data_IF_841726431869
#
_entry.id   IF_841726431869
#
_cell.length_a   1.000
_cell.length_b   1.000
_cell.length_c   1.000
_cell.angle_alpha   90.00
_cell.angle_beta   90.00
_cell.angle_gamma   90.00
#
_symmetry.space_group_name_H-M   'P 1'
#
loop_
_entity.id
_entity.type
_entity.pdbx_description
1 polymer ?
#
# COMPACT_ATOMS: atom_id res chain seq x y z
N UNK A 1 -4.67 28.49 3.81
CA UNK A 1 -3.83 26.87 3.62
C UNK A 1 -4.35 26.49 4.82
N UNK A 2 -5.08 24.89 4.37
CA UNK A 2 -5.67 24.45 5.62
C UNK A 2 -4.73 23.82 6.09
N UNK A 3 -3.94 23.96 7.35
CA UNK A 3 -2.61 22.93 7.68
C UNK A 3 -3.45 21.53 8.21
N UNK A 4 -3.27 20.47 8.00
CA UNK A 4 -3.62 19.27 8.51
C UNK A 4 -3.83 19.30 10.22
N UNK A 5 -4.79 18.85 10.99
CA UNK A 5 -5.15 18.64 12.67
C UNK A 5 -3.82 18.03 12.99
N UNK A 6 -3.41 16.99 12.00
CA UNK A 6 -2.39 15.75 13.07
C UNK A 6 -1.55 15.76 11.95
N UNK A 7 -0.13 15.83 12.47
CA UNK A 7 0.52 15.60 11.41
C UNK A 7 1.03 13.82 11.02
N UNK A 8 0.11 12.89 11.60
CA UNK A 8 0.69 11.67 12.03
C UNK A 8 0.53 10.83 10.60
N UNK A 9 0.93 10.34 9.69
CA UNK A 9 0.81 9.98 8.33
C UNK A 9 -0.33 8.72 8.75
N UNK A 10 -1.45 8.27 8.22
CA UNK A 10 -2.20 7.13 7.79
C UNK A 10 -2.21 6.35 6.23
N UNK A 11 -1.82 5.43 6.05
CA UNK A 11 -2.23 4.92 4.77
C UNK A 11 -3.00 4.91 4.21
N UNK A 12 -4.65 5.18 4.66
CA UNK A 12 -5.93 5.39 4.32
C UNK A 12 -5.59 6.31 3.39
N UNK A 13 -4.60 7.38 3.08
CA UNK A 13 -4.68 8.55 2.34
C UNK A 13 -3.84 7.87 1.00
N UNK A 14 -4.06 6.94 1.01
CA UNK A 14 -3.81 6.22 -0.62
C UNK A 14 -5.30 6.25 -1.28
N UNK A 15 -6.23 5.60 -0.50
CA UNK A 15 -7.56 5.98 -0.69
C UNK A 15 -7.72 7.17 -2.12
N UNK A 16 -7.39 8.37 -1.81
CA UNK A 16 -7.95 9.11 -2.35
C UNK A 16 -7.32 8.80 -3.93
N UNK A 17 -5.93 8.01 -4.46
CA UNK A 17 -6.04 7.45 -5.55
C UNK A 17 -6.65 6.22 -6.25
N UNK A 18 -6.48 5.35 -5.15
CA UNK A 18 -6.90 4.03 -5.17
C UNK A 18 -7.66 3.41 -3.92
N UNK A 19 -9.12 3.04 -4.04
CA UNK A 19 -9.81 3.07 -5.43
C UNK A 19 -11.07 4.27 -5.97
N UNK A 20 -10.94 5.33 -5.35
CA UNK A 20 -11.64 6.51 -5.54
C UNK A 20 -11.19 7.52 -6.38
N UNK A 21 -10.25 7.71 -6.72
CA UNK A 21 -9.75 8.05 -8.69
C UNK A 21 -10.05 9.93 -7.42
N UNK A 22 -10.24 9.72 -6.30
CA UNK A 22 -9.94 11.96 -6.47
C UNK A 22 -8.64 12.76 -6.43
N UNK A 23 -7.66 11.77 -6.78
CA UNK A 23 -6.40 12.40 -6.92
C UNK A 23 -5.60 11.76 -8.08
N UNK A 24 -4.96 12.61 -9.24
CA UNK A 24 -3.90 11.35 -10.18
C UNK A 24 -3.15 10.93 -9.38
N UNK A 25 -2.26 9.71 -9.89
CA UNK A 25 -0.85 9.37 -9.60
C UNK A 25 0.02 10.29 -9.93
N UNK A 26 -0.23 11.53 -10.57
CA UNK A 26 0.94 12.51 -11.16
C UNK A 26 0.75 14.01 -10.05
N UNK A 27 -0.23 13.57 -9.38
CA UNK A 27 -0.65 14.95 -8.67
C UNK A 27 0.89 15.30 -7.48
N UNK A 28 1.33 15.74 -7.34
CA UNK A 28 2.47 16.35 -6.25
C UNK A 28 2.02 16.51 -4.81
N UNK A 29 0.79 16.16 -3.92
CA UNK A 29 0.24 15.79 -3.29
C UNK A 29 0.62 14.73 -3.02
N UNK A 30 -0.13 13.46 -3.73
CA UNK A 30 0.03 12.19 -3.63
C UNK A 30 1.46 11.86 -3.72
N UNK A 31 2.05 12.23 -4.79
CA UNK A 31 3.75 12.34 -4.83
C UNK A 31 4.25 11.88 -3.08
N UNK A 32 4.03 13.30 -2.49
CA UNK A 32 4.71 13.74 -1.41
C UNK A 32 4.37 12.93 -0.22
N UNK A 33 2.97 12.50 -0.54
CA UNK A 33 2.64 11.47 0.62
C UNK A 33 3.23 10.26 0.52
N UNK A 34 3.12 9.73 -0.76
CA UNK A 34 3.96 8.05 -0.57
C UNK A 34 5.02 8.25 -0.10
N UNK A 35 5.98 9.66 -0.21
CA UNK A 35 7.36 9.56 -0.20
C UNK A 35 7.29 9.69 1.15
N UNK A 36 6.01 10.24 2.06
CA UNK A 36 6.11 10.64 3.39
C UNK A 36 6.02 9.05 3.77
N UNK A 37 4.97 8.71 3.42
CA UNK A 37 4.95 6.77 4.10
C UNK A 37 5.73 6.23 4.33
N UNK A 38 6.66 5.84 2.50
CA UNK A 38 8.14 5.49 2.62
C UNK A 38 8.98 5.67 3.35
N UNK A 39 9.16 7.20 3.48
CA UNK A 39 10.08 7.50 4.56
C UNK A 39 9.68 6.79 6.07
N UNK A 40 8.55 7.20 6.28
CA UNK A 40 7.95 7.19 7.74
C UNK A 40 8.05 5.23 8.51
N UNK A 41 7.92 4.39 7.23
CA UNK A 41 7.44 2.83 7.75
C UNK A 41 9.26 2.23 7.41
N UNK A 42 9.94 2.38 8.23
CA UNK A 42 11.76 1.88 8.14
C UNK A 42 11.42 0.44 9.24
N UNK A 43 10.58 -0.72 8.88
CA UNK A 43 10.93 -2.26 9.77
C UNK A 43 11.73 -2.58 8.63
N UNK A 44 12.30 -3.38 9.67
CA UNK A 44 13.52 -4.47 9.51
C UNK A 44 13.11 -5.48 7.89
N UNK A 45 11.73 -5.46 8.07
CA UNK A 45 11.11 -6.42 7.81
C UNK A 45 10.58 -5.77 6.29
N UNK A 46 10.72 -4.31 5.86
CA UNK A 46 9.95 -3.41 5.09
C UNK A 46 8.55 -3.82 4.98
N UNK A 47 8.19 -2.97 4.12
CA UNK A 47 7.13 -3.01 3.90
C UNK A 47 6.23 -1.49 4.35
N UNK A 48 5.01 -1.52 4.23
CA UNK A 48 3.81 0.14 4.88
C UNK A 48 2.87 -0.18 5.92
N UNK A 49 3.18 0.60 6.74
CA UNK A 49 2.61 0.07 7.96
C UNK A 49 1.31 1.26 7.90
N UNK A 50 -0.18 0.94 8.86
CA UNK A 50 -1.50 2.18 8.61
C UNK A 50 -0.54 3.34 9.10
N UNK A 51 -0.30 3.13 10.19
CA UNK A 51 0.07 4.52 10.83
C UNK A 51 1.19 3.99 12.13
N UNK A 52 2.20 4.99 12.31
CA UNK A 52 3.42 4.71 13.06
C UNK A 52 2.88 4.88 14.57
N UNK A 53 1.66 5.42 15.01
CA UNK A 53 0.88 4.99 16.51
C UNK A 53 0.47 3.82 16.32
N UNK A 54 0.29 2.54 15.35
CA UNK A 54 -0.64 1.52 15.42
C UNK A 54 0.06 0.56 16.14
N UNK A 55 -0.90 -0.15 16.97
CA UNK A 55 -0.52 -0.99 18.19
C UNK A 55 -1.17 -2.11 17.96
N UNK A 56 -1.71 -2.30 16.97
CA UNK A 56 -3.00 -3.60 17.12
C UNK A 56 -1.56 -4.56 16.08
N UNK A 57 -1.70 -5.86 17.06
CA UNK A 57 -0.18 -7.09 17.13
C UNK A 57 1.02 -6.24 17.07
N UNK A 58 1.23 -5.21 18.06
CA UNK A 58 2.37 -4.68 18.30
C UNK A 58 2.78 -3.33 17.18
N UNK A 59 1.82 -3.26 15.75
CA UNK A 59 2.21 -2.41 14.82
C UNK A 59 3.33 -2.56 13.96
N UNK A 60 2.60 -3.20 12.76
CA UNK A 60 4.03 -3.66 11.65
C UNK A 60 3.39 -3.28 10.09
N UNK A 61 4.41 -3.49 9.24
CA UNK A 61 3.68 -3.62 7.79
C UNK A 61 2.32 -4.47 7.30
N UNK A 62 1.42 -3.83 6.36
CA UNK A 62 0.30 -4.74 6.42
C UNK A 62 0.79 -5.19 4.51
N UNK A 63 0.22 -6.38 4.18
CA UNK A 63 0.29 -6.58 2.61
C UNK A 63 -0.88 -5.62 1.98
N UNK A 64 -1.72 -5.41 2.49
CA UNK A 64 -2.80 -4.12 1.46
C UNK A 64 -2.35 -2.51 1.61
N UNK A 65 -1.57 -2.35 2.67
CA UNK A 65 -1.04 -0.72 2.43
C UNK A 65 0.71 -1.03 1.63
N UNK A 66 0.87 -1.90 1.45
CA UNK A 66 2.38 -1.91 0.89
C UNK A 66 1.90 -2.25 -0.64
N UNK A 67 1.05 -2.62 -1.09
CA UNK A 67 0.02 -3.08 -2.73
C UNK A 67 -0.65 -1.70 -2.62
N UNK A 68 -1.14 -0.94 -1.57
CA UNK A 68 -1.60 0.53 -2.36
C UNK A 68 -0.18 1.64 -2.66
N UNK A 69 0.89 1.00 -2.15
CA UNK A 69 1.77 2.14 -2.26
C UNK A 69 2.53 1.24 -3.61
N UNK A 70 2.33 -0.15 -3.72
CA UNK A 70 2.76 -0.28 -5.69
C UNK A 70 1.81 0.16 -6.77
N UNK A 71 0.81 -0.44 -6.15
CA UNK A 71 -0.76 0.41 -7.45
C UNK A 71 -0.40 2.05 -7.64
N UNK A 72 0.01 2.88 -7.00
CA UNK A 72 0.49 4.22 -6.75
C UNK A 72 2.00 3.94 -7.69
N UNK A 73 2.59 3.65 -7.34
CA UNK A 73 4.49 3.23 -8.46
C UNK A 73 3.56 2.71 -9.69
N UNK A 74 2.79 1.98 -9.80
CA UNK A 74 2.44 1.22 -11.37
C UNK A 74 1.96 2.40 -12.02
N UNK A 75 0.97 2.89 -11.12
CA UNK A 75 0.15 3.97 -12.02
C UNK A 75 1.08 5.56 -12.22
N UNK A 76 1.81 5.90 -11.32
CA UNK A 76 2.77 6.98 -11.85
C UNK A 76 3.95 6.73 -12.86
N UNK A 77 4.17 5.65 -13.34
CA UNK A 77 5.39 4.59 -14.16
C UNK A 77 6.31 4.26 -13.47
N UNK A 78 6.34 4.36 -12.41
CA UNK A 78 7.46 3.55 -11.49
C UNK A 78 7.25 2.38 -11.17
N UNK A 79 7.70 1.35 -12.78
CA UNK A 79 6.87 0.12 -12.60
C UNK A 79 7.95 -0.85 -11.66
N UNK A 80 9.29 -0.66 -11.74
CA UNK A 80 10.37 -1.58 -10.89
C UNK A 80 10.08 -0.93 -9.40
N UNK A 81 9.50 -0.21 -8.91
CA UNK A 81 9.07 0.09 -7.35
C UNK A 81 7.97 -0.61 -6.98
N UNK A 82 7.30 -0.94 -8.27
CA UNK A 82 5.72 -1.89 -7.86
C UNK A 82 6.17 -3.29 -7.93
N UNK A 83 6.86 -3.42 -8.63
CA UNK A 83 7.23 -5.11 -8.63
C UNK A 83 8.35 -5.26 -7.52
N UNK A 84 8.90 -4.15 -6.93
CA UNK A 84 9.64 -4.83 -5.80
C UNK A 84 8.74 -4.85 -4.64
N UNK A 85 7.42 -4.10 -4.74
CA UNK A 85 6.91 -4.53 -3.26
C UNK A 85 6.06 -5.64 -4.06
N UNK A 86 5.41 -5.83 -5.14
CA UNK A 86 4.71 -7.13 -5.34
C UNK A 86 5.81 -8.47 -4.73
N UNK A 87 6.86 -8.49 -5.18
CA UNK A 87 7.71 -9.19 -4.89
C UNK A 87 7.72 -9.82 -3.44
N UNK A 88 7.93 -8.30 -2.61
CA UNK A 88 7.79 -8.14 -1.17
C UNK A 88 6.87 -9.17 -0.76
N UNK A 89 5.37 -8.67 -1.05
CA UNK A 89 4.06 -9.70 -0.36
C UNK A 89 4.31 -11.04 -0.43
N UNK A 90 4.98 -11.10 -1.83
CA UNK A 90 5.29 -12.82 -2.14
C UNK A 90 6.15 -13.87 -1.01
N UNK A 91 7.38 -12.76 -0.94
CA UNK A 91 8.12 -13.56 0.18
C UNK A 91 8.24 -13.34 1.53
N UNK A 92 6.87 -12.84 1.73
CA UNK A 92 6.04 -13.24 2.99
C UNK A 92 4.88 -13.23 3.10
N UNK A 93 4.50 -14.21 2.47
CA UNK A 93 3.04 -15.32 2.30
C UNK A 93 3.99 -16.42 3.18
N UNK A 94 2.88 -17.47 3.84
CA UNK A 94 3.08 -18.78 4.16
C UNK A 94 3.84 -19.81 3.44
N UNK A 95 4.53 -21.09 3.73
CA UNK A 95 4.96 -21.80 2.92
C UNK A 95 3.75 -22.56 1.93
N UNK A 96 2.57 -22.14 1.99
CA UNK A 96 1.30 -22.92 1.03
C UNK A 96 1.05 -21.71 0.04
N UNK A 97 1.83 -20.21 0.24
CA UNK A 97 1.59 -19.04 -0.53
C UNK A 97 -0.10 -18.40 -0.28
N UNK A 98 -0.34 -18.37 0.90
CA UNK A 98 -0.94 -18.09 1.96
C UNK A 98 -0.84 -16.34 2.02
N UNK A 99 -1.54 -15.17 1.50
CA UNK A 99 -1.11 -13.87 1.94
C UNK A 99 -1.70 -13.39 3.23
N UNK A 100 -0.58 -12.86 4.52
CA UNK A 100 -1.33 -12.66 5.55
C UNK A 100 -1.97 -11.37 5.63
N UNK A 101 -2.69 -10.63 6.89
CA UNK A 101 -3.09 -9.18 7.07
C UNK A 101 -2.12 -8.37 7.34
N UNK A 102 -0.61 -8.90 8.31
CA UNK A 102 0.07 -8.41 8.30
C UNK A 102 1.49 -9.23 8.28
N UNK A 103 2.43 -9.01 8.40
CA UNK A 103 4.23 -9.21 8.52
C UNK A 103 4.84 -9.00 9.74
N UNK A 104 5.31 -9.41 10.95
CA UNK A 104 5.99 -9.30 11.91
C UNK A 104 7.09 -8.42 11.38
N UNK A 105 7.24 -6.77 12.09
CA UNK A 105 8.06 -6.12 11.46
C UNK A 105 9.50 -6.21 11.51
N UNK A 106 9.86 -7.01 12.47
CA UNK A 106 11.38 -7.42 13.21
C UNK A 106 11.55 -8.93 12.53
N UNK A 107 10.80 -9.61 12.11
CA UNK A 107 11.40 -11.22 11.53
C UNK A 107 10.76 -11.71 10.17
N UNK A 108 9.99 -10.84 9.67
CA UNK A 108 9.32 -10.88 8.63
C UNK A 108 7.97 -12.25 8.33
N UNK A 109 8.19 -12.28 9.45
CA UNK A 109 6.92 -13.71 9.64
C UNK A 109 5.51 -13.49 9.36
N UNK A 110 4.51 -14.19 8.46
CA UNK A 110 3.34 -13.85 8.54
C UNK A 110 2.62 -13.84 9.58
N UNK A 111 1.32 -12.68 10.29
CA UNK A 111 0.98 -12.47 11.35
C UNK A 111 -0.66 -12.37 11.24
N UNK A 112 -1.02 -12.52 12.22
CA UNK A 112 -2.38 -12.18 12.43
C UNK A 112 -3.48 -13.02 11.19
N UNK A 113 -4.36 -12.05 10.56
CA UNK A 113 -5.36 -13.26 9.50
C UNK A 113 -4.84 -14.08 8.59
N UNK A 114 -4.89 -15.11 8.49
CA UNK A 114 -3.75 -16.11 7.13
C UNK A 114 -5.06 -17.04 6.63
N UNK A 115 -5.49 -17.20 5.56
CA UNK A 115 -5.28 -16.31 4.58
C UNK A 115 -6.51 -15.05 4.68
N UNK A 116 -6.01 -13.69 4.48
CA UNK A 116 -6.95 -12.71 4.19
C UNK A 116 -7.25 -12.39 2.90
N UNK A 117 -8.50 -12.33 2.59
CA UNK A 117 -8.78 -12.18 1.15
C UNK A 117 -8.86 -11.16 0.91
N UNK A 118 -9.01 -10.20 1.35
CA UNK A 118 -8.56 -8.59 1.01
C UNK A 118 -6.96 -8.27 0.57
N UNK A 119 -6.43 -9.04 1.34
CA UNK A 119 -5.01 -9.27 0.90
C UNK A 119 -4.47 -9.62 -0.52
N UNK A 120 -4.87 -11.06 -1.04
CA UNK A 120 -5.28 -11.88 -2.15
C UNK A 120 -6.03 -10.99 -3.30
N UNK A 121 -7.12 -10.16 -2.78
CA UNK A 121 -7.63 -9.27 -3.97
C UNK A 121 -6.69 -8.33 -4.39
N UNK A 122 -5.87 -7.50 -3.35
CA UNK A 122 -5.02 -6.15 -3.12
C UNK A 122 -4.03 -6.60 -4.35
N UNK A 123 -3.37 -8.28 -4.11
CA UNK A 123 -1.98 -8.61 -4.66
C UNK A 123 -2.83 -8.60 -6.42
N UNK A 124 -3.81 -9.03 -6.46
CA UNK A 124 -3.93 -9.54 -7.93
C UNK A 124 -4.35 -7.83 -8.69
N UNK A 125 -5.15 -6.99 -8.32
CA UNK A 125 -5.16 -5.49 -8.16
C UNK A 125 -3.49 -5.15 -8.83
N UNK A 126 -3.14 -5.04 -7.88
CA UNK A 126 -2.01 -4.46 -7.84
C UNK A 126 -1.00 -4.95 -9.15
N UNK A 127 -1.09 -6.56 -9.07
CA UNK A 127 -0.51 -7.60 -10.30
C UNK A 127 -1.10 -6.59 -11.56
N UNK A 128 -2.35 -6.70 -11.80
CA UNK A 128 -3.02 -6.57 -13.18
C UNK A 128 -3.55 -5.03 -13.49
N UNK A 129 -3.35 -4.01 -12.44
CA UNK A 129 -3.85 -2.68 -12.67
C UNK A 129 -2.53 -2.44 -13.65
N UNK A 130 -3.29 -0.82 -14.76
CA UNK A 130 -2.74 -0.33 -15.59
C UNK A 130 -3.43 1.14 -15.78
N UNK A 131 -2.95 2.27 -16.32
CA UNK A 131 -3.82 3.19 -16.35
C UNK A 131 -5.32 3.27 -17.15
N UNK A 132 -5.25 2.36 -18.23
CA UNK A 132 -6.21 1.56 -18.87
C UNK A 132 -7.57 1.47 -17.87
N UNK A 133 -7.25 -0.01 -16.94
CA UNK A 133 -8.08 -0.61 -16.23
C UNK A 133 -8.19 0.19 -15.12
N UNK A 134 -7.60 0.99 -14.79
CA UNK A 134 -7.56 2.25 -13.67
C UNK A 134 -9.33 3.16 -14.12
N UNK A 135 -8.82 3.51 -15.41
CA UNK A 135 -9.86 4.67 -15.76
C UNK A 135 -11.20 3.65 -16.02
N UNK A 136 -11.12 2.50 -16.16
CA UNK A 136 -12.34 1.49 -16.37
C UNK A 136 -12.80 1.38 -14.80
N UNK A 137 -12.10 1.18 -13.85
CA UNK A 137 -12.82 0.39 -12.78
C UNK A 137 -12.79 1.69 -11.36
N UNK A 138 -12.79 2.58 -11.80
CA UNK A 138 -12.68 3.77 -10.83
C UNK A 138 -13.34 4.79 -11.22
N UNK A 139 -14.06 5.41 -10.46
CA UNK A 139 -14.69 6.85 -10.93
C UNK A 139 -13.81 7.95 -11.77
N UNK A 140 -14.52 8.72 -12.77
CA UNK A 140 -13.68 9.56 -13.59
C UNK A 140 -13.08 10.61 -12.26
N UNK A 141 -11.69 11.02 -12.69
CA UNK A 141 -10.93 11.50 -12.04
C UNK A 141 -11.84 13.13 -11.75
N UNK A 142 -11.78 13.51 -10.41
CA UNK A 142 -12.29 15.11 -10.23
C UNK A 142 -11.14 15.95 -10.38
N UNK A 143 -11.11 16.81 -11.18
CA UNK A 143 -10.33 17.78 -11.96
C UNK A 143 -10.15 18.75 -10.55
#
# INVERSE_FOLDING_TARGET
MIKPRVEIPDSNTLGLLFPFALVKASDERMRANVEFLEHTFRYRAGGIGRNPEDRYYGGNPWIITTLWVAIYHKLSGNVDRARELLKWTLDHSTSTGMLPEQVDKDTGRPISAIPLAWSHAMYIMAEVIDNKLFETITPPTID
#
